data_IF_205873912997
#
_entry.id   IF_205873912997
#
_cell.length_a   1.000
_cell.length_b   1.000
_cell.length_c   1.000
_cell.angle_alpha   90.00
_cell.angle_beta   90.00
_cell.angle_gamma   90.00
#
_symmetry.space_group_name_H-M   'P 1'
#
loop_
_entity.id
_entity.type
_entity.pdbx_description
1 polymer ?
#
# COMPACT_ATOMS: atom_id res chain seq x y z
N UNK A 1 18.97 79.29 -77.17
CA UNK A 1 19.74 79.85 -76.18
C UNK A 1 19.12 79.24 -74.65
N UNK A 2 20.22 78.85 -74.21
CA UNK A 2 19.88 78.25 -72.92
C UNK A 2 21.15 78.78 -71.95
N UNK A 3 20.23 79.60 -70.66
CA UNK A 3 21.27 80.07 -69.72
C UNK A 3 22.17 79.06 -69.32
N UNK A 4 23.81 78.59 -69.19
CA UNK A 4 23.82 77.89 -68.02
C UNK A 4 24.49 78.83 -66.72
N UNK A 5 24.04 78.65 -65.79
CA UNK A 5 24.52 79.40 -64.22
C UNK A 5 25.15 78.32 -63.82
N UNK A 6 26.90 78.86 -63.75
CA UNK A 6 27.85 77.69 -62.83
C UNK A 6 27.93 78.93 -61.79
N UNK A 7 27.83 78.46 -60.65
CA UNK A 7 28.46 78.95 -59.41
C UNK A 7 29.78 78.38 -58.76
N UNK A 8 30.29 79.28 -58.74
CA UNK A 8 31.82 78.80 -58.06
C UNK A 8 31.31 79.42 -56.80
N UNK A 9 31.64 78.41 -55.68
CA UNK A 9 31.69 78.35 -54.55
C UNK A 9 33.12 78.61 -53.88
N UNK A 10 33.26 79.95 -53.01
CA UNK A 10 34.01 80.26 -52.48
C UNK A 10 34.56 79.31 -51.16
N UNK A 11 35.70 78.10 -50.82
CA UNK A 11 35.59 77.93 -49.93
C UNK A 11 35.93 78.93 -48.51
N UNK A 12 35.82 79.17 -47.85
CA UNK A 12 35.62 80.10 -46.78
C UNK A 12 34.69 79.62 -45.57
N UNK A 13 34.06 78.63 -44.89
CA UNK A 13 33.00 78.57 -43.70
C UNK A 13 33.70 77.98 -42.68
N UNK A 14 33.60 78.26 -41.59
CA UNK A 14 34.45 78.00 -40.10
C UNK A 14 33.90 76.35 -40.29
N UNK A 15 34.25 75.80 -39.03
CA UNK A 15 34.02 74.09 -39.35
C UNK A 15 33.16 74.41 -37.97
N UNK A 16 31.71 74.61 -38.52
CA UNK A 16 30.46 74.19 -37.25
C UNK A 16 30.27 72.07 -36.90
N UNK A 17 31.06 72.25 -36.13
CA UNK A 17 30.80 70.55 -35.26
C UNK A 17 29.07 70.49 -35.23
N UNK A 18 28.49 69.47 -35.87
CA UNK A 18 27.60 69.01 -35.90
C UNK A 18 27.84 68.05 -34.94
N UNK A 19 26.59 67.83 -33.99
CA UNK A 19 26.39 67.09 -32.79
C UNK A 19 26.22 65.68 -33.85
N UNK A 20 26.14 64.60 -33.51
CA UNK A 20 25.43 63.56 -34.51
C UNK A 20 23.65 63.33 -33.71
N UNK A 21 22.81 63.34 -34.96
CA UNK A 21 21.73 63.54 -34.29
C UNK A 21 21.10 62.28 -33.88
N UNK A 22 20.47 62.47 -32.73
CA UNK A 22 20.04 61.39 -32.15
C UNK A 22 19.00 61.02 -32.76
N UNK A 23 18.81 60.36 -33.94
CA UNK A 23 17.94 59.97 -34.82
C UNK A 23 17.48 58.21 -34.21
N UNK A 24 16.25 58.32 -33.07
CA UNK A 24 15.80 57.47 -33.28
C UNK A 24 15.20 56.43 -34.37
N UNK A 25 16.08 55.38 -34.27
CA UNK A 25 15.78 54.55 -35.57
C UNK A 25 14.85 54.18 -36.55
N UNK A 26 14.01 54.47 -37.28
CA UNK A 26 12.87 54.43 -37.29
C UNK A 26 12.44 52.92 -37.31
N UNK A 27 13.19 51.84 -37.21
CA UNK A 27 12.36 50.80 -37.00
C UNK A 27 11.74 50.46 -35.95
N UNK A 28 12.06 51.26 -34.42
CA UNK A 28 11.56 50.81 -33.48
C UNK A 28 10.15 51.37 -33.61
N UNK A 29 9.99 52.50 -34.55
CA UNK A 29 8.22 52.76 -34.89
C UNK A 29 7.47 51.46 -35.48
N UNK A 30 8.25 50.74 -36.52
CA UNK A 30 7.60 49.79 -37.18
C UNK A 30 7.08 48.45 -36.42
N UNK A 31 8.08 48.45 -35.45
CA UNK A 31 8.13 47.03 -34.59
C UNK A 31 7.37 47.54 -33.75
N UNK A 32 7.08 48.60 -33.16
CA UNK A 32 5.70 49.47 -32.53
C UNK A 32 4.32 48.77 -32.95
N UNK A 33 4.47 49.30 -34.33
CA UNK A 33 2.82 48.82 -35.14
C UNK A 33 2.87 47.66 -35.32
N UNK A 34 3.96 46.89 -35.66
CA UNK A 34 3.66 45.36 -35.75
C UNK A 34 3.21 44.56 -34.61
N UNK A 35 3.60 45.14 -33.46
CA UNK A 35 3.74 44.57 -32.19
C UNK A 35 2.17 44.61 -31.60
N UNK A 36 1.95 46.25 -31.81
CA UNK A 36 0.12 46.54 -31.58
C UNK A 36 -0.61 45.99 -32.24
N UNK A 37 -0.14 45.41 -33.30
CA UNK A 37 -0.92 45.03 -34.34
C UNK A 37 -1.72 43.54 -33.91
N UNK A 38 -0.37 42.83 -33.34
CA UNK A 38 0.23 41.16 -33.49
C UNK A 38 -0.72 41.02 -31.73
N UNK A 39 -1.26 41.58 -31.43
CA UNK A 39 -1.89 41.76 -30.27
C UNK A 39 -2.80 40.67 -29.88
N UNK A 40 -3.84 40.92 -30.55
CA UNK A 40 -5.47 40.02 -30.71
C UNK A 40 -4.91 38.55 -31.24
N UNK A 41 -3.60 38.07 -32.11
CA UNK A 41 -3.00 36.87 -32.44
C UNK A 41 -2.71 36.39 -31.09
N UNK A 42 -1.47 36.93 -30.49
CA UNK A 42 -0.64 36.95 -29.46
C UNK A 42 -1.62 36.18 -28.27
N UNK A 43 -2.84 36.78 -27.91
CA UNK A 43 -4.01 36.51 -27.30
C UNK A 43 -4.21 35.22 -27.63
N UNK A 44 -4.87 34.59 -28.87
CA UNK A 44 -5.72 33.60 -28.66
C UNK A 44 -4.44 32.45 -29.26
N UNK A 45 -3.14 32.57 -29.38
CA UNK A 45 -2.02 31.50 -28.99
C UNK A 45 -1.76 31.15 -27.92
N UNK A 46 -2.42 32.31 -26.98
CA UNK A 46 -1.76 31.98 -25.08
C UNK A 46 -2.88 31.39 -24.75
N UNK A 47 -4.36 30.95 -25.43
CA UNK A 47 -6.18 30.87 -24.98
C UNK A 47 -5.37 28.88 -25.67
N UNK A 48 -5.04 28.95 -26.38
CA UNK A 48 -4.89 27.60 -27.18
C UNK A 48 -3.83 27.45 -26.50
N UNK A 49 -2.88 27.36 -26.41
CA UNK A 49 -1.67 27.08 -25.36
C UNK A 49 -1.61 26.52 -24.47
N UNK A 50 -2.22 27.43 -23.75
CA UNK A 50 -2.95 27.32 -22.08
C UNK A 50 -4.01 25.73 -21.94
N UNK A 51 -4.82 25.80 -23.08
CA UNK A 51 -6.13 24.76 -23.05
C UNK A 51 -5.45 23.46 -23.19
N UNK A 52 -4.49 23.46 -24.60
CA UNK A 52 -3.77 22.48 -25.21
C UNK A 52 -2.51 21.97 -23.71
N UNK A 53 -1.97 22.54 -23.40
CA UNK A 53 -0.84 22.27 -22.53
C UNK A 53 -1.20 21.89 -21.07
N UNK A 54 -2.39 22.73 -20.30
CA UNK A 54 -2.96 22.70 -18.86
C UNK A 54 -4.10 21.66 -19.07
N UNK A 55 -3.98 20.75 -19.80
CA UNK A 55 -5.27 19.66 -19.23
C UNK A 55 -5.41 20.15 -17.79
N UNK A 56 -6.22 20.54 -17.49
CA UNK A 56 -7.06 20.72 -15.76
C UNK A 56 -8.23 19.35 -15.83
N UNK A 57 -7.82 18.28 -15.42
CA UNK A 57 -8.94 17.27 -14.97
C UNK A 57 -8.72 17.64 -14.04
N UNK A 58 -10.38 17.52 -13.53
CA UNK A 58 -10.87 17.07 -12.45
C UNK A 58 -10.46 15.82 -11.64
N UNK A 59 -9.26 15.23 -11.17
CA UNK A 59 -9.31 14.22 -10.52
C UNK A 59 -10.02 14.37 -9.15
N UNK A 60 -10.81 13.11 -8.99
CA UNK A 60 -11.31 12.71 -7.91
C UNK A 60 -10.54 11.42 -7.12
N UNK A 61 -9.56 11.67 -6.45
CA UNK A 61 -8.86 11.03 -5.51
C UNK A 61 -9.90 10.53 -4.19
N UNK A 62 -10.06 8.76 -5.50
CA UNK A 62 -11.05 7.87 -4.48
C UNK A 62 -9.97 6.76 -3.26
N UNK A 63 -10.53 6.72 -2.58
CA UNK A 63 -9.64 5.31 -1.94
C UNK A 63 -10.55 4.52 -1.50
N UNK A 64 -10.07 3.26 -1.59
CA UNK A 64 -10.98 2.04 -0.77
C UNK A 64 -11.23 2.29 0.10
N UNK A 65 -12.49 1.57 1.40
CA UNK A 65 -12.49 2.10 2.24
C UNK A 65 -13.20 0.93 2.74
N UNK A 66 -12.23 0.19 3.88
CA UNK A 66 -13.07 -0.97 4.92
C UNK A 66 -13.25 -0.76 6.30
N UNK A 67 -14.43 -1.43 5.89
CA UNK A 67 -15.12 -1.65 7.44
C UNK A 67 -14.97 -2.37 7.81
N UNK A 68 -14.60 -2.46 9.26
CA UNK A 68 -14.41 -3.40 10.20
C UNK A 68 -15.67 -3.50 11.09
N UNK A 69 -15.65 -4.52 11.28
CA UNK A 69 -17.52 -5.19 11.79
C UNK A 69 -17.26 -5.59 13.26
N UNK A 70 -17.82 -5.86 14.23
CA UNK A 70 -17.83 -6.66 15.39
C UNK A 70 -18.25 -7.41 15.12
N UNK A 71 -17.76 -9.13 15.04
CA UNK A 71 -18.50 -10.31 14.67
C UNK A 71 -19.70 -10.52 15.32
N UNK A 72 -19.41 -10.58 16.66
CA UNK A 72 -20.43 -11.13 17.65
C UNK A 72 -20.25 -9.83 18.74
N UNK A 73 -21.25 -10.19 19.69
CA UNK A 73 -21.33 -8.97 20.98
C UNK A 73 -20.42 -9.48 21.72
N UNK A 74 -20.04 -8.71 22.03
CA UNK A 74 -18.35 -8.43 23.23
C UNK A 74 -17.85 -7.04 23.55
N UNK A 75 -16.77 -7.38 24.11
CA UNK A 75 -16.47 -6.29 24.42
C UNK A 75 -14.49 -5.73 24.21
N UNK A 76 -14.52 -4.68 23.81
CA UNK A 76 -13.02 -4.10 23.34
C UNK A 76 -12.38 -4.09 24.23
N UNK A 77 -11.09 -4.67 24.19
CA UNK A 77 -10.21 -4.96 25.35
C UNK A 77 -9.16 -3.52 25.16
N UNK A 78 -8.65 -3.87 24.40
CA UNK A 78 -7.76 -2.45 23.72
C UNK A 78 -8.34 -2.10 22.65
N UNK A 79 -7.51 -0.70 22.26
CA UNK A 79 -7.58 -0.06 20.51
C UNK A 79 -6.18 0.43 20.77
N UNK A 80 -5.40 0.13 19.90
CA UNK A 80 -3.96 0.32 19.56
C UNK A 80 -3.55 0.82 18.30
N UNK A 81 -4.14 1.82 17.80
CA UNK A 81 -4.14 2.58 16.72
C UNK A 81 -5.19 3.84 17.32
N UNK A 82 -4.89 4.61 16.38
CA UNK A 82 -5.13 6.57 16.69
C UNK A 82 -6.33 6.70 15.08
N UNK A 83 -7.32 7.78 14.76
CA UNK A 83 -7.79 7.79 14.12
C UNK A 83 -6.32 8.62 12.83
N UNK A 84 -6.39 7.96 11.32
CA UNK A 84 -5.42 8.65 10.46
C UNK A 84 -4.28 8.38 10.62
N UNK A 85 -3.88 7.39 11.36
CA UNK A 85 -2.48 6.48 12.06
C UNK A 85 -2.07 5.57 10.81
N UNK A 86 -1.06 5.72 9.83
CA UNK A 86 -0.71 4.83 9.09
C UNK A 86 -0.14 3.20 10.01
N UNK A 87 -1.23 2.49 8.94
CA UNK A 87 -1.06 0.61 9.60
C UNK A 87 -0.82 -0.01 8.69
N UNK A 88 0.05 -0.62 9.11
CA UNK A 88 0.91 -1.93 7.92
C UNK A 88 -0.10 -3.25 7.92
N UNK A 89 -0.07 -3.94 6.34
CA UNK A 89 -0.77 -4.98 6.72
C UNK A 89 -0.38 -6.55 7.94
N UNK A 90 -1.34 -6.74 8.49
CA UNK A 90 -1.05 -7.56 9.82
C UNK A 90 -0.67 -6.77 10.79
N UNK A 91 -0.99 -5.95 10.88
CA UNK A 91 -0.64 -5.08 12.26
C UNK A 91 -2.28 -4.92 13.40
N UNK A 92 -1.80 -5.33 14.10
CA UNK A 92 -2.86 -5.97 15.18
C UNK A 92 -3.62 -4.45 15.69
N UNK A 93 -4.78 -4.12 14.89
CA UNK A 93 -5.46 -2.64 15.38
C UNK A 93 -6.04 -2.99 16.59
N UNK A 94 -6.78 -3.71 16.71
CA UNK A 94 -7.99 -4.00 18.12
C UNK A 94 -7.94 -5.49 18.27
N UNK A 95 -7.88 -5.95 20.23
CA UNK A 95 -8.15 -6.95 20.05
C UNK A 95 -9.50 -6.72 20.84
N UNK A 96 -10.35 -7.96 20.50
CA UNK A 96 -11.94 -7.84 20.54
C UNK A 96 -12.12 -9.39 22.25
N UNK A 97 -12.95 -9.20 22.55
CA UNK A 97 -13.12 -10.52 23.90
C UNK A 97 -14.67 -10.63 23.61
N UNK A 98 -15.12 -11.65 23.40
CA UNK A 98 -16.38 -11.94 23.52
C UNK A 98 -16.88 -12.96 24.83
N UNK A 99 -17.04 -12.74 25.77
CA UNK A 99 -17.55 -13.97 26.93
C UNK A 99 -18.19 -15.13 25.81
N UNK A 100 -19.24 -14.85 25.43
CA UNK A 100 -19.96 -15.99 24.66
C UNK A 100 -19.15 -17.28 23.85
N UNK A 101 -18.32 -16.36 22.84
CA UNK A 101 -17.61 -17.05 22.08
C UNK A 101 -16.63 -17.94 23.14
N UNK A 102 -15.87 -17.04 23.91
CA UNK A 102 -15.31 -18.14 25.30
C UNK A 102 -15.37 -19.32 25.86
N UNK A 103 -17.04 -18.77 26.38
CA UNK A 103 -17.56 -19.70 26.87
C UNK A 103 -17.98 -21.53 25.75
N UNK A 104 -18.49 -20.53 24.64
CA UNK A 104 -18.52 -21.98 23.42
C UNK A 104 -17.31 -22.54 23.53
N UNK A 105 -15.99 -22.03 23.38
CA UNK A 105 -14.71 -22.57 23.34
C UNK A 105 -14.34 -23.58 24.43
N UNK A 106 -14.48 -22.94 25.71
CA UNK A 106 -14.33 -24.00 26.62
C UNK A 106 -15.34 -24.74 26.58
N UNK A 107 -16.35 -25.18 26.28
CA UNK A 107 -17.26 -26.45 26.21
C UNK A 107 -16.80 -27.40 25.39
N UNK A 108 -16.58 -26.55 23.75
CA UNK A 108 -16.11 -27.58 22.98
C UNK A 108 -14.70 -28.40 23.32
N UNK A 109 -13.64 -27.50 23.92
CA UNK A 109 -12.47 -28.31 24.57
C UNK A 109 -12.74 -29.30 25.77
N UNK A 110 -13.67 -28.97 26.50
CA UNK A 110 -14.51 -30.22 27.55
C UNK A 110 -14.83 -31.42 26.92
N UNK A 111 -15.58 -31.45 25.94
CA UNK A 111 -16.19 -32.22 25.37
C UNK A 111 -15.23 -33.32 24.68
N UNK A 112 -14.58 -32.35 23.41
CA UNK A 112 -13.34 -33.04 22.88
C UNK A 112 -12.27 -34.13 24.06
N UNK A 113 -11.99 -33.28 25.44
CA UNK A 113 -11.63 -34.25 26.32
C UNK A 113 -12.05 -35.70 27.08
N UNK A 114 -13.39 -35.27 27.15
CA UNK A 114 -14.35 -36.31 27.60
C UNK A 114 -14.38 -37.34 26.65
N UNK A 115 -14.62 -36.99 25.07
CA UNK A 115 -13.89 -37.95 24.12
C UNK A 115 -12.93 -39.03 23.91
N UNK A 116 -11.75 -37.91 23.93
CA UNK A 116 -10.91 -38.87 24.63
C UNK A 116 -10.09 -40.08 25.39
N UNK A 117 -10.88 -39.23 26.52
CA UNK A 117 -11.03 -39.97 28.12
C UNK A 117 -11.71 -41.31 27.85
N UNK A 118 -12.73 -41.14 26.91
CA UNK A 118 -13.82 -42.20 26.33
C UNK A 118 -12.92 -43.09 25.82
N UNK A 119 -12.67 -43.06 24.70
CA UNK A 119 -11.83 -43.75 23.68
C UNK A 119 -10.66 -44.55 24.28
N UNK A 120 -9.95 -43.49 25.43
CA UNK A 120 -8.56 -44.18 26.33
C UNK A 120 -8.96 -45.63 27.03
N UNK A 121 -10.27 -45.10 27.94
CA UNK A 121 -10.65 -46.28 28.45
C UNK A 121 -11.16 -47.62 28.35
N UNK A 122 -11.96 -47.03 26.89
CA UNK A 122 -12.57 -48.24 25.89
C UNK A 122 -11.46 -48.55 25.52
N UNK A 123 -10.16 -48.40 25.17
CA UNK A 123 -8.75 -48.99 24.63
C UNK A 123 -8.06 -49.71 25.71
N UNK A 124 -7.94 -49.33 27.03
CA UNK A 124 -7.90 -50.10 28.06
C UNK A 124 -8.17 -51.30 28.47
N UNK A 125 -9.85 -51.24 28.68
CA UNK A 125 -10.68 -52.01 28.75
C UNK A 125 -10.38 -53.42 27.88
N UNK A 126 -10.26 -52.94 26.57
CA UNK A 126 -9.98 -54.42 25.76
C UNK A 126 -8.39 -54.84 25.87
N UNK A 127 -7.38 -54.05 26.38
CA UNK A 127 -6.41 -54.91 26.15
C UNK A 127 -5.98 -54.98 27.43
N UNK A 128 -6.97 -55.38 28.71
CA UNK A 128 -6.42 -55.90 30.40
C UNK A 128 -7.29 -57.27 30.07
N UNK A 129 -7.73 -58.07 29.86
CA UNK A 129 -8.13 -59.14 30.20
C UNK A 129 -7.63 -60.00 29.36
N UNK A 130 -6.85 -59.58 28.11
CA UNK A 130 -6.44 -60.53 27.44
C UNK A 130 -5.05 -60.77 28.06
N UNK A 131 -4.09 -59.69 28.60
CA UNK A 131 -3.12 -60.07 28.80
C UNK A 131 -2.50 -60.71 30.36
N UNK A 132 -3.90 -60.48 31.09
CA UNK A 132 -3.43 -61.31 32.57
C UNK A 132 -4.04 -62.48 32.41
N UNK A 133 -4.65 -62.71 31.56
CA UNK A 133 -4.75 -64.52 31.10
C UNK A 133 -3.22 -65.09 30.05
N UNK A 134 -3.10 -64.01 29.78
CA UNK A 134 -1.83 -64.86 28.57
C UNK A 134 -0.79 -64.81 30.02
N UNK A 135 -0.23 -64.14 30.49
CA UNK A 135 0.79 -64.23 31.65
C UNK A 135 0.42 -65.14 32.66
N UNK A 136 -0.89 -65.41 32.98
CA UNK A 136 -0.82 -66.79 34.02
C UNK A 136 -1.17 -68.16 32.88
N UNK A 137 -1.41 -68.62 31.85
CA UNK A 137 -1.27 -69.68 30.98
C UNK A 137 -0.07 -69.73 30.96
N UNK A 138 0.73 -68.74 30.27
CA UNK A 138 2.25 -68.70 30.17
C UNK A 138 3.40 -69.41 31.14
N UNK A 139 2.86 -68.37 32.29
CA UNK A 139 3.51 -69.23 33.66
C UNK A 139 3.20 -70.41 34.23
N UNK A 140 2.07 -70.77 34.23
CA UNK A 140 1.38 -72.43 34.41
C UNK A 140 2.53 -73.18 33.38
N UNK A 141 2.58 -72.90 32.37
CA UNK A 141 3.06 -73.74 30.95
C UNK A 141 4.74 -74.32 31.96
N UNK A 142 5.42 -72.63 32.12
CA UNK A 142 6.49 -72.77 32.80
C UNK A 142 7.03 -73.67 33.55
N UNK A 143 5.92 -73.55 34.54
CA UNK A 143 6.10 -74.20 35.56
C UNK A 143 5.90 -75.53 35.50
N UNK A 144 5.10 -75.95 34.65
CA UNK A 144 4.81 -77.55 34.32
C UNK A 144 6.10 -78.03 33.72
N UNK A 145 6.62 -77.48 33.04
CA UNK A 145 7.53 -77.85 31.92
C UNK A 145 8.79 -78.03 32.81
N UNK A 146 8.98 -77.33 33.70
CA UNK A 146 10.12 -76.99 35.24
C UNK A 146 9.93 -78.06 35.32
N UNK A 147 8.37 -78.65 36.35
CA UNK A 147 8.82 -79.61 37.04
C UNK A 147 8.86 -80.52 36.42
N UNK A 148 8.34 -81.32 35.11
CA UNK A 148 8.38 -82.21 34.60
C UNK A 148 9.75 -82.41 34.47
N UNK A 149 11.26 -81.48 34.33
CA UNK A 149 12.32 -81.81 33.96
C UNK A 149 13.29 -81.76 35.16
N UNK A 150 12.43 -81.88 36.30
CA UNK A 150 13.41 -82.00 37.79
C UNK A 150 12.88 -83.54 37.69
N UNK A 151 11.95 -83.94 37.72
CA UNK A 151 11.21 -85.06 38.18
C UNK A 151 12.01 -86.32 37.39
N UNK A 152 12.40 -85.98 36.18
CA UNK A 152 13.57 -86.94 35.16
C UNK A 152 14.91 -87.26 35.30
N UNK A 153 15.02 -86.63 36.46
CA UNK A 153 16.60 -86.72 36.66
C UNK A 153 16.79 -86.99 38.27
N UNK A 154 16.67 -88.36 38.77
CA UNK A 154 16.83 -89.34 39.38
C UNK A 154 16.67 -90.43 39.64
#
# INVERSE_FOLDING_TARGET
>A
MGIQLTKKRTKDTLPVKYHPSLRTPPKLRWIMLVLLLSIPLLILIYQVVNEYILVRFSGLITYDTITLRAPDDGYIKSLNVQAGENIRAHQVILIFNSPTTQAQLQYLRAEKKRLIDLMNSLQQSQITPNLEHLLDVTNLILITIFAGFFTGLI
#
